data_IF_806129156053
#
_entry.id   IF_806129156053
#
_cell.length_a   1.000
_cell.length_b   1.000
_cell.length_c   1.000
_cell.angle_alpha   90.00
_cell.angle_beta   90.00
_cell.angle_gamma   90.00
#
_symmetry.space_group_name_H-M   'P 1'
#
loop_
_entity.id
_entity.type
_entity.pdbx_description
1 polymer ?
#
# COMPACT_ATOMS: atom_id res chain seq x y z
N UNK A 1 18.86 4.06 -6.53
CA UNK A 1 19.48 4.10 -5.41
C UNK A 1 19.32 5.83 -5.00
N UNK A 2 19.07 6.45 -3.97
CA UNK A 2 19.00 7.84 -3.43
C UNK A 2 20.46 8.02 -2.60
N UNK A 3 20.84 8.76 -2.48
CA UNK A 3 22.51 9.24 -1.80
C UNK A 3 22.12 9.56 -0.36
N UNK A 4 23.12 9.32 0.07
CA UNK A 4 22.82 9.86 1.90
C UNK A 4 21.84 10.97 2.13
N UNK A 5 22.48 12.11 1.64
CA UNK A 5 22.14 13.83 1.84
C UNK A 5 20.88 13.91 0.85
N UNK A 6 20.04 12.80 0.47
CA UNK A 6 19.20 13.05 -0.58
C UNK A 6 17.85 13.03 0.51
N UNK A 7 17.32 14.49 0.35
CA UNK A 7 16.23 14.88 1.05
C UNK A 7 14.94 14.82 -0.47
N UNK A 8 13.95 13.86 -0.38
CA UNK A 8 12.88 13.92 -1.58
C UNK A 8 12.05 15.65 -1.21
N UNK A 9 11.46 15.55 -2.74
CA UNK A 9 10.57 16.99 -3.01
C UNK A 9 9.44 16.95 -3.37
N UNK A 10 8.72 18.08 -3.11
CA UNK A 10 7.45 18.01 -4.30
C UNK A 10 7.68 16.99 -5.53
N UNK A 11 8.29 17.35 -6.41
CA UNK A 11 8.39 16.69 -7.14
C UNK A 11 8.62 15.09 -7.26
N UNK A 12 9.61 14.82 -6.15
CA UNK A 12 9.80 13.05 -5.40
C UNK A 12 8.65 12.72 -5.30
N UNK A 13 7.67 13.46 -4.70
CA UNK A 13 6.13 12.69 -4.15
C UNK A 13 5.23 13.07 -5.10
N UNK A 14 5.39 13.40 -6.46
CA UNK A 14 4.47 14.03 -7.55
C UNK A 14 4.55 12.31 -8.08
N UNK A 15 6.26 12.15 -8.56
CA UNK A 15 6.81 11.15 -9.38
C UNK A 15 6.12 9.52 -8.66
N UNK A 16 6.38 9.90 -7.44
CA UNK A 16 5.48 8.86 -6.20
C UNK A 16 3.82 8.72 -6.54
N UNK A 17 3.75 9.83 -6.46
CA UNK A 17 1.80 9.29 -7.17
C UNK A 17 1.68 9.17 -8.52
N UNK A 18 2.44 8.98 -9.20
CA UNK A 18 2.30 8.60 -10.68
C UNK A 18 2.49 7.44 -10.96
N UNK A 19 3.81 7.02 -9.90
CA UNK A 19 4.22 5.39 -10.27
C UNK A 19 2.84 4.60 -9.08
N UNK A 20 2.48 5.16 -7.87
CA UNK A 20 1.45 4.50 -7.31
C UNK A 20 0.22 4.14 -7.90
N UNK A 21 -0.14 5.26 -8.81
CA UNK A 21 -1.52 5.26 -10.02
C UNK A 21 -1.02 4.03 -10.92
N UNK A 22 0.24 3.91 -11.57
CA UNK A 22 0.16 2.68 -12.70
C UNK A 22 0.35 1.54 -11.85
N UNK A 23 1.04 1.64 -10.59
CA UNK A 23 0.93 -0.10 -9.93
C UNK A 23 -0.83 -0.57 -9.38
N UNK A 24 -1.77 0.83 -9.60
CA UNK A 24 -2.85 0.59 -9.02
C UNK A 24 -4.17 0.59 -10.15
N UNK A 25 -3.53 0.45 -11.38
CA UNK A 25 -4.09 0.18 -12.49
C UNK A 25 -4.25 -1.48 -12.65
N UNK A 26 -3.54 -1.94 -12.10
CA UNK A 26 -3.42 -3.78 -11.87
C UNK A 26 -4.70 -3.87 -11.09
N UNK A 27 -5.83 -4.30 -11.52
CA UNK A 27 -7.18 -4.54 -10.57
C UNK A 27 -7.04 -5.28 -9.65
N UNK A 28 -6.48 -6.45 -9.74
CA UNK A 28 -6.03 -7.48 -8.56
C UNK A 28 -4.96 -7.11 -7.22
N UNK A 29 -4.14 -5.83 -7.68
CA UNK A 29 -3.67 -5.40 -6.50
C UNK A 29 -4.28 -4.15 -6.02
N UNK A 30 -5.01 -3.30 -6.64
CA UNK A 30 -5.81 -2.27 -6.13
C UNK A 30 -6.38 -2.97 -5.43
N UNK A 31 -7.43 -4.32 -5.62
CA UNK A 31 -8.92 -4.54 -4.45
C UNK A 31 -8.12 -5.65 -3.77
N UNK A 32 -6.86 -6.13 -3.93
CA UNK A 32 -6.32 -6.42 -2.43
C UNK A 32 -6.08 -5.58 -1.30
N UNK A 33 -5.34 -4.19 -2.15
CA UNK A 33 -4.75 -3.42 -1.20
C UNK A 33 -6.00 -2.69 -0.81
N UNK A 34 -7.44 -2.80 -1.07
CA UNK A 34 -8.88 -2.47 -0.77
C UNK A 34 -8.84 -2.88 0.56
N UNK A 35 -9.03 -4.52 0.14
CA UNK A 35 -9.34 -5.22 1.20
C UNK A 35 -8.68 -5.71 2.24
N UNK A 36 -7.51 -5.57 2.22
CA UNK A 36 -6.18 -5.54 3.46
C UNK A 36 -6.99 -4.31 4.39
N UNK A 37 -7.35 -3.23 3.76
CA UNK A 37 -7.62 -2.05 5.02
C UNK A 37 -6.96 -1.32 5.08
N UNK A 38 -6.27 -0.19 6.56
CA UNK A 38 -5.32 0.16 6.91
C UNK A 38 -4.97 1.01 6.34
N UNK A 39 -3.91 1.22 6.24
CA UNK A 39 -2.83 2.17 4.85
C UNK A 39 -3.18 2.53 3.77
N UNK A 40 -2.89 0.68 3.35
CA UNK A 40 -3.31 0.54 2.14
C UNK A 40 -4.94 0.92 1.11
N UNK A 41 -5.70 0.29 1.84
CA UNK A 41 -6.93 0.96 1.62
C UNK A 41 -7.11 2.30 1.64
N UNK A 42 -6.61 3.75 2.27
CA UNK A 42 -6.77 4.58 2.67
C UNK A 42 -5.86 5.21 1.33
N UNK A 43 -4.71 4.69 1.03
CA UNK A 43 -4.27 5.00 -0.08
C UNK A 43 -4.38 4.84 -1.35
N UNK A 44 -5.06 3.79 -1.76
CA UNK A 44 -5.75 3.14 -2.97
C UNK A 44 -6.81 4.26 -3.03
N UNK A 45 -7.69 4.03 -2.01
CA UNK A 45 -8.59 5.09 -2.17
C UNK A 45 -8.81 6.35 -2.42
N UNK A 46 -7.43 7.15 -2.04
CA UNK A 46 -7.46 8.25 -2.51
C UNK A 46 -7.01 7.94 -3.57
N UNK A 47 -6.57 7.40 -4.23
CA UNK A 47 -6.00 7.63 -6.10
C UNK A 47 -6.99 6.94 -6.44
N UNK A 48 -8.29 6.02 -6.52
CA UNK A 48 -9.16 5.51 -7.47
C UNK A 48 -10.64 6.33 -7.37
N UNK A 49 -10.57 7.09 -6.40
CA UNK A 49 -11.68 7.73 -5.52
C UNK A 49 -12.75 6.53 -5.08
N UNK A 50 -13.91 6.61 -4.38
CA UNK A 50 -15.27 5.85 -3.93
C UNK A 50 -15.59 5.18 -4.61
N UNK A 51 -16.06 5.98 -6.14
CA UNK A 51 -17.15 5.18 -7.23
C UNK A 51 -15.99 3.80 -7.75
N UNK A 52 -14.99 4.06 -7.95
CA UNK A 52 -13.88 3.22 -9.02
C UNK A 52 -13.40 2.21 -7.85
N UNK A 53 -13.06 2.45 -6.65
CA UNK A 53 -12.79 1.25 -5.58
C UNK A 53 -14.19 0.77 -5.40
N UNK A 54 -15.91 1.15 -5.13
CA UNK A 54 -16.21 0.18 -4.97
C UNK A 54 -16.90 -0.69 -6.10
N UNK A 55 -16.60 -0.26 -7.52
CA UNK A 55 -16.49 -1.13 -8.94
C UNK A 55 -15.46 -2.36 -8.69
N UNK A 56 -14.31 -1.77 -8.27
CA UNK A 56 -13.05 -3.24 -8.34
C UNK A 56 -13.42 -3.84 -7.27
N UNK A 57 -13.92 -4.01 -6.16
CA UNK A 57 -14.34 -4.77 -5.26
C UNK A 57 -15.55 -5.64 -5.76
N UNK A 58 -16.41 -4.63 -6.22
CA UNK A 58 -17.89 -5.49 -6.12
C UNK A 58 -17.55 -6.37 -7.42
N UNK A 59 -16.30 -6.35 -8.34
CA UNK A 59 -16.16 -7.46 -9.19
C UNK A 59 -15.62 -8.76 -9.28
N UNK A 60 -15.02 -8.50 -7.83
CA UNK A 60 -14.23 -10.05 -7.14
C UNK A 60 -12.85 -10.00 -7.91
N UNK A 61 -12.53 -11.95 -7.60
CA UNK A 61 -10.69 -11.59 -8.16
C UNK A 61 -10.81 -11.77 -9.15
N UNK A 62 -9.59 -11.63 -9.81
CA UNK A 62 -8.91 -12.02 -10.99
C UNK A 62 -9.33 -13.36 -11.17
N UNK A 63 -9.58 -13.34 -12.34
CA UNK A 63 -9.63 -14.97 -13.29
C UNK A 63 -8.15 -15.97 -13.12
N UNK A 64 -7.23 -15.25 -13.60
CA UNK A 64 -5.76 -15.45 -13.41
C UNK A 64 -5.35 -15.58 -11.96
N UNK A 65 -5.57 -16.61 -11.55
CA UNK A 65 -4.60 -17.02 -10.19
C UNK A 65 -3.99 -16.43 -9.74
N UNK A 66 -3.84 -15.35 -9.18
CA UNK A 66 -2.30 -14.98 -7.60
C UNK A 66 -3.38 -14.79 -6.19
N UNK A 67 -3.09 -15.82 -5.76
CA UNK A 67 -3.68 -16.05 -4.59
C UNK A 67 -4.82 -17.03 -3.90
N UNK A 68 -3.83 -18.08 -2.83
CA UNK A 68 -4.29 -19.38 -2.30
C UNK A 68 -4.78 -18.70 -0.95
N UNK A 69 -6.69 -18.51 -0.79
CA UNK A 69 -6.87 -17.77 0.45
C UNK A 69 -7.10 -18.86 1.42
N UNK A 70 -7.46 -20.00 1.06
CA UNK A 70 -7.83 -21.32 2.01
C UNK A 70 -7.83 -22.41 1.78
N UNK A 71 -7.70 -23.43 2.38
CA UNK A 71 -7.86 -24.70 2.18
C UNK A 71 -8.20 -25.30 3.29
N UNK A 72 -9.45 -25.86 3.62
CA UNK A 72 -10.00 -26.82 4.19
C UNK A 72 -9.56 -28.33 4.02
N UNK A 73 -9.79 -28.97 5.39
CA UNK A 73 -9.87 -30.58 4.59
C UNK A 73 -10.66 -31.34 3.75
N UNK A 74 -11.50 -30.64 4.06
CA UNK A 74 -12.96 -30.73 2.71
C UNK A 74 -13.41 -29.65 2.41
N UNK A 75 -12.84 -28.82 2.03
CA UNK A 75 -13.20 -27.78 0.87
C UNK A 75 -12.36 -27.51 -0.24
N UNK A 76 -12.81 -27.01 -1.74
CA UNK A 76 -11.90 -27.41 -2.87
C UNK A 76 -11.66 -25.69 -2.89
N UNK A 77 -10.35 -25.66 -3.06
CA UNK A 77 -10.00 -24.34 -2.88
C UNK A 77 -10.13 -23.06 -3.39
N UNK A 78 -10.12 -22.06 -2.63
CA UNK A 78 -10.49 -20.55 -2.62
C UNK A 78 -9.38 -19.50 -3.06
N UNK A 79 -9.44 -19.08 -3.99
CA UNK A 79 -8.80 -18.50 -4.65
C UNK A 79 -9.26 -16.86 -4.48
N UNK A 80 -8.56 -16.05 -4.00
CA UNK A 80 -8.64 -14.74 -3.86
C UNK A 80 -7.37 -13.21 -4.34
N UNK A 81 -7.37 -12.17 -4.09
CA UNK A 81 -6.17 -11.58 -4.90
C UNK A 81 -5.26 -11.08 -3.52
N UNK A 82 -3.94 -11.78 -3.76
CA UNK A 82 -3.35 -11.05 -2.38
C UNK A 82 -2.21 -10.28 -3.03
N UNK A 83 -2.14 -9.14 -2.20
CA UNK A 83 -0.83 -8.67 -2.31
C UNK A 83 0.08 -8.78 -1.38
N UNK A 84 1.38 -8.54 -2.71
CA UNK A 84 2.74 -9.02 -1.74
C UNK A 84 2.98 -8.03 -1.05
N UNK A 85 4.49 -8.32 -0.16
CA UNK A 85 4.81 -6.96 0.40
C UNK A 85 5.51 -6.09 -0.55
N UNK A 86 6.24 -6.47 -1.56
CA UNK A 86 6.65 -5.28 -2.23
C UNK A 86 5.71 -4.42 -2.99
N UNK A 87 4.68 -4.72 -3.50
CA UNK A 87 3.42 -4.39 -4.19
C UNK A 87 2.83 -3.28 -2.77
N UNK A 88 2.73 -3.90 -1.78
CA UNK A 88 2.48 -2.65 -0.80
C UNK A 88 3.55 -1.76 -0.08
N UNK A 89 4.57 -2.28 -0.08
CA UNK A 89 5.75 -1.20 -0.15
C UNK A 89 5.73 -0.24 -1.05
N UNK A 90 5.40 -0.46 -2.56
CA UNK A 90 5.60 0.13 -3.84
C UNK A 90 4.54 0.79 -3.54
N UNK A 91 2.92 0.58 -2.69
CA UNK A 91 1.98 1.35 -2.66
C UNK A 91 2.42 2.58 -1.61
N UNK A 92 2.72 2.20 -0.25
CA UNK A 92 3.15 3.30 0.88
C UNK A 92 4.89 4.27 -0.18
N UNK A 93 5.05 3.92 -1.12
CA UNK A 93 6.34 5.04 -1.60
C UNK A 93 7.52 4.48 -0.85
N UNK A 94 8.30 3.09 -0.39
CA UNK A 94 9.24 2.54 0.14
C UNK A 94 10.23 2.75 -1.33
N UNK A 95 11.78 3.89 -0.65
CA UNK A 95 12.41 3.88 -1.75
C UNK A 95 14.00 3.38 -0.46
N UNK A 96 14.75 2.72 -1.34
CA UNK A 96 16.02 2.70 -0.97
C UNK A 96 17.02 3.75 -1.11
N UNK A 97 17.49 4.05 0.29
CA UNK A 97 18.37 5.61 0.36
C UNK A 97 19.65 4.86 1.11
N UNK A 98 21.02 4.51 0.43
CA UNK A 98 22.37 4.83 0.76
C UNK A 98 22.62 5.21 2.36
N UNK A 99 23.46 4.38 3.02
CA UNK A 99 23.73 5.31 4.77
C UNK A 99 24.78 5.51 4.54
N UNK A 100 25.61 5.63 3.65
CA UNK A 100 26.87 5.62 3.71
C UNK A 100 28.32 5.07 4.41
N UNK A 101 28.16 3.49 4.68
CA UNK A 101 28.96 2.17 4.89
C UNK A 101 28.83 1.68 4.04
N UNK A 102 30.04 0.69 3.10
CA UNK A 102 29.88 -0.23 1.99
C UNK A 102 28.64 -0.85 2.14
N UNK A 103 27.89 -0.56 1.03
CA UNK A 103 26.97 -1.05 0.47
C UNK A 103 25.49 -1.34 1.34
N UNK A 104 25.13 -0.88 2.59
CA UNK A 104 24.08 -0.78 3.68
C UNK A 104 23.29 0.31 3.16
N UNK A 105 21.47 -0.23 3.05
CA UNK A 105 20.50 0.42 2.86
C UNK A 105 19.76 1.18 3.19
N UNK A 106 18.89 2.30 3.75
CA UNK A 106 17.84 2.44 5.07
C UNK A 106 16.59 2.43 3.65
N UNK A 107 15.47 1.95 3.68
CA UNK A 107 14.03 1.40 3.60
C UNK A 107 13.94 2.95 3.98
N UNK A 108 13.39 4.22 3.54
CA UNK A 108 12.65 5.36 3.37
C UNK A 108 11.19 5.07 3.37
N UNK A 109 10.34 6.05 3.19
CA UNK A 109 8.90 5.87 2.90
C UNK A 109 8.03 6.95 3.11
N UNK A 110 7.38 7.18 2.21
CA UNK A 110 6.48 7.84 2.21
C UNK A 110 4.80 8.14 3.17
N UNK A 111 4.71 6.82 3.17
CA UNK A 111 3.50 6.53 4.10
C UNK A 111 3.88 4.97 5.23
N UNK A 112 3.94 5.17 6.15
CA UNK A 112 4.33 3.73 7.16
C UNK A 112 4.13 2.69 6.25
N UNK A 113 4.75 1.86 6.34
CA UNK A 113 4.83 0.33 5.37
C UNK A 113 3.92 -0.63 6.18
N UNK A 114 3.16 -0.87 5.63
CA UNK A 114 1.58 -1.49 5.93
C UNK A 114 2.33 -2.80 6.76
N UNK A 115 2.73 -3.83 6.51
CA UNK A 115 3.36 -5.12 6.81
C UNK A 115 3.84 -4.79 8.34
N UNK A 116 4.79 -3.46 8.69
CA UNK A 116 5.71 -3.26 9.57
C UNK A 116 4.98 -2.20 10.83
N UNK A 117 5.03 -0.97 9.97
CA UNK A 117 5.03 0.71 10.87
C UNK A 117 3.07 0.46 11.46
N UNK A 118 2.41 0.16 10.42
CA UNK A 118 0.65 0.00 10.44
C UNK A 118 0.41 -0.50 11.42
N UNK A 119 0.88 -2.28 11.14
CA UNK A 119 0.44 -3.00 11.33
C UNK A 119 0.65 -3.34 13.29
N UNK A 120 1.36 -2.45 13.59
CA UNK A 120 1.75 -2.51 15.31
C UNK A 120 1.72 -0.94 15.89
N UNK A 121 1.13 -0.35 15.24
CA UNK A 121 0.44 1.09 15.54
C UNK A 121 -0.55 1.08 15.88
N UNK A 122 -1.09 1.85 16.78
CA UNK A 122 -1.75 2.09 17.89
C UNK A 122 -3.09 2.75 16.85
N UNK A 123 -2.78 3.23 15.85
CA UNK A 123 -3.83 3.31 14.54
C UNK A 123 -4.41 2.11 13.65
N UNK A 124 -4.05 0.96 13.83
CA UNK A 124 -4.40 0.14 13.68
C UNK A 124 -5.30 -1.13 14.57
N UNK A 125 -6.99 -0.66 14.79
CA UNK A 125 -8.04 -0.52 15.43
C UNK A 125 -8.62 -1.44 14.83
N UNK A 126 -8.39 -2.47 13.64
CA UNK A 126 -8.97 -3.07 13.16
C UNK A 126 -9.92 -2.73 11.74
N UNK A 127 -10.64 -1.49 12.03
CA UNK A 127 -11.33 -0.03 11.07
C UNK A 127 -10.40 0.80 11.06
N UNK A 128 -10.60 1.82 9.39
CA UNK A 128 -10.20 3.33 9.46
C UNK A 128 -11.32 4.00 10.39
N UNK A 129 -10.71 4.25 11.61
CA UNK A 129 -11.07 5.26 12.55
C UNK A 129 -10.36 6.94 12.36
N UNK A 130 -11.48 7.78 13.17
CA UNK A 130 -11.40 9.49 12.85
C UNK A 130 -9.76 9.77 13.63
N UNK A 131 -9.52 8.70 14.34
CA UNK A 131 -8.07 8.59 14.63
C UNK A 131 -6.93 8.50 13.46
N UNK A 132 -7.18 7.82 12.76
CA UNK A 132 -6.20 7.00 11.31
C UNK A 132 -6.41 7.76 10.38
N UNK A 133 -7.37 8.63 10.53
CA UNK A 133 -7.98 9.52 8.95
C UNK A 133 -7.48 10.82 9.09
N UNK A 134 -7.53 11.19 10.76
CA UNK A 134 -6.67 12.90 11.54
C UNK A 134 -5.60 12.39 10.81
N UNK A 135 -4.71 11.28 11.75
CA UNK A 135 -3.41 11.35 11.65
C UNK A 135 -2.93 11.20 9.67
N UNK A 136 -3.17 10.64 8.98
CA UNK A 136 -3.10 10.68 7.47
C UNK A 136 -3.36 12.46 6.86
N UNK A 137 -4.59 13.00 7.29
CA UNK A 137 -4.23 14.28 6.81
C UNK A 137 -3.49 15.18 7.06
N UNK A 138 -2.92 14.99 8.54
CA UNK A 138 -2.08 15.67 9.10
C UNK A 138 -0.82 15.62 8.40
N UNK A 139 -0.44 13.74 7.85
CA UNK A 139 0.66 13.64 7.19
C UNK A 139 1.04 13.83 5.96
N UNK A 140 -0.39 14.27 5.13
CA UNK A 140 -0.20 14.79 3.90
C UNK A 140 -0.19 15.72 3.83
N UNK A 141 -0.56 16.96 4.80
CA UNK A 141 0.12 18.40 4.98
C UNK A 141 1.90 18.35 4.98
N UNK A 142 2.17 17.34 5.57
CA UNK A 142 3.67 17.66 6.19
C UNK A 142 4.15 17.08 5.10
N UNK A 143 3.84 16.59 4.39
CA UNK A 143 4.88 15.81 2.54
C UNK A 143 4.76 17.36 2.08
#
# INVERSE_FOLDING_TARGET
YREKTYVPGEADYAFYLEERAAILHVRSIARAALMKGGILWRLTLQMLGIQAAVDVILQGPDDYMHGMLFQGPNMPPFWDDELSESSADYICGVYRQFTGMTSQMADRSWWPKAHAAWRTSGLNVGIWSYGAEKWYQQRLQRI
#
